data_IF_551419751378
#
_entry.id   IF_551419751378
#
_cell.length_a   1.000
_cell.length_b   1.000
_cell.length_c   1.000
_cell.angle_alpha   90.00
_cell.angle_beta   90.00
_cell.angle_gamma   90.00
#
_symmetry.space_group_name_H-M   'P 1'
#
loop_
_entity.id
_entity.type
_entity.pdbx_description
1 polymer ?
#
# COMPACT_ATOMS: atom_id res chain seq x y z
N UNK A 1 8.24 -8.53 27.51
CA UNK A 1 7.99 -8.75 25.87
C UNK A 1 8.00 -9.54 25.23
N UNK A 2 7.01 -10.55 24.84
CA UNK A 2 7.66 -11.59 24.03
C UNK A 2 8.68 -11.59 22.93
N UNK A 3 9.59 -12.33 22.90
CA UNK A 3 10.69 -12.51 21.31
C UNK A 3 9.63 -12.02 20.12
N UNK A 4 9.04 -12.61 19.97
CA UNK A 4 7.33 -12.62 18.92
C UNK A 4 6.87 -11.19 18.69
N UNK A 5 6.82 -10.22 20.02
CA UNK A 5 6.55 -9.26 19.46
C UNK A 5 7.49 -8.12 19.68
N UNK A 6 8.65 -8.33 20.06
CA UNK A 6 9.68 -7.74 19.90
C UNK A 6 10.04 -7.85 18.15
N UNK A 7 10.43 -8.77 17.21
CA UNK A 7 10.56 -8.57 15.99
C UNK A 7 9.25 -8.48 15.28
N UNK A 8 8.00 -8.56 15.86
CA UNK A 8 6.78 -7.67 14.68
C UNK A 8 7.28 -5.87 14.85
N UNK A 9 7.53 -5.94 16.11
CA UNK A 9 7.47 -4.06 15.95
C UNK A 9 8.88 -3.59 15.28
N UNK A 10 9.97 -4.54 15.20
CA UNK A 10 10.93 -4.34 14.62
C UNK A 10 10.76 -4.26 13.16
N UNK A 11 9.97 -5.49 12.45
CA UNK A 11 9.75 -4.97 11.05
C UNK A 11 8.74 -3.86 11.07
N UNK A 12 8.06 -3.81 11.79
CA UNK A 12 6.72 -2.83 11.80
C UNK A 12 7.35 -1.39 11.19
N UNK A 13 8.95 -0.90 12.51
CA UNK A 13 9.39 0.08 12.61
C UNK A 13 10.25 0.07 11.09
N UNK A 14 11.11 -0.97 10.94
CA UNK A 14 11.65 -1.18 9.71
C UNK A 14 11.19 -0.52 8.10
N UNK A 15 9.84 -1.35 7.93
CA UNK A 15 8.77 -1.11 6.99
C UNK A 15 8.41 0.19 6.82
N UNK A 16 8.35 0.66 7.74
CA UNK A 16 7.82 2.26 7.45
C UNK A 16 9.37 2.82 7.47
N UNK A 17 10.14 2.82 8.01
CA UNK A 17 11.37 3.71 7.68
C UNK A 17 12.38 3.86 5.85
N UNK A 18 12.00 1.85 5.50
CA UNK A 18 12.63 2.08 4.21
C UNK A 18 11.44 2.54 3.17
N UNK A 19 10.27 2.87 3.80
CA UNK A 19 9.10 3.04 2.54
C UNK A 19 8.72 4.89 2.54
N UNK A 20 8.33 4.99 3.92
CA UNK A 20 7.62 6.52 4.31
C UNK A 20 8.34 7.62 3.67
N UNK A 21 9.91 7.89 4.03
CA UNK A 21 10.55 8.55 3.62
C UNK A 21 10.48 8.58 2.25
N UNK A 22 10.56 8.09 1.12
CA UNK A 22 10.51 7.63 -0.05
C UNK A 22 9.23 8.59 -1.01
N UNK A 23 8.09 8.63 -0.09
CA UNK A 23 6.75 8.85 -0.39
C UNK A 23 6.59 10.14 -1.25
N UNK A 24 7.31 11.14 -0.57
CA UNK A 24 7.11 13.00 -1.28
C UNK A 24 8.09 12.97 -2.11
N UNK A 25 9.71 12.61 -2.08
CA UNK A 25 10.56 13.16 -2.31
C UNK A 25 11.30 13.63 -4.09
N UNK A 26 10.48 12.79 -4.57
CA UNK A 26 10.23 12.35 -5.91
C UNK A 26 8.94 13.00 -6.83
N UNK A 27 8.91 13.88 -7.58
CA UNK A 27 8.11 13.74 -8.74
C UNK A 27 7.29 12.62 -9.09
N UNK A 28 6.33 12.36 -9.72
CA UNK A 28 5.81 11.20 -10.47
C UNK A 28 6.80 10.88 -11.53
N UNK A 29 7.54 9.65 -11.38
CA UNK A 29 8.39 8.80 -12.45
C UNK A 29 7.78 8.63 -13.58
N UNK A 30 6.22 7.66 -13.47
CA UNK A 30 5.93 7.13 -14.52
C UNK A 30 4.78 7.71 -15.15
N UNK A 31 3.95 7.36 -15.96
CA UNK A 31 3.02 8.03 -16.63
C UNK A 31 1.58 7.54 -16.06
N UNK A 32 2.02 6.51 -15.43
CA UNK A 32 0.56 5.46 -14.82
C UNK A 32 0.49 6.63 -13.18
N UNK A 33 1.64 6.90 -12.48
CA UNK A 33 1.15 7.71 -11.41
C UNK A 33 0.30 9.21 -11.20
N UNK A 34 0.76 10.52 -12.28
CA UNK A 34 -0.26 11.39 -11.88
C UNK A 34 -1.70 10.94 -12.94
N UNK A 35 -1.78 10.00 -13.25
CA UNK A 35 -2.84 9.58 -14.13
C UNK A 35 -3.90 9.01 -12.72
N UNK A 36 -3.69 8.45 -11.47
CA UNK A 36 -4.11 8.38 -10.57
C UNK A 36 -4.24 9.14 -9.60
N UNK A 37 -3.52 9.81 -9.46
CA UNK A 37 -3.84 11.36 -8.78
C UNK A 37 -4.50 12.04 -9.36
N UNK A 38 -4.82 12.03 -10.59
CA UNK A 38 -5.59 13.40 -11.37
C UNK A 38 -6.85 12.95 -11.23
N UNK A 39 -7.56 11.51 -11.36
CA UNK A 39 -8.51 10.96 -10.87
C UNK A 39 -9.06 11.30 -9.76
N UNK A 40 -8.07 11.27 -8.67
CA UNK A 40 -8.54 11.11 -7.35
C UNK A 40 -9.17 12.99 -7.13
N UNK A 41 -8.05 13.73 -7.31
CA UNK A 41 -8.34 14.95 -7.75
C UNK A 41 -9.62 15.58 -8.27
N UNK A 42 -9.78 14.68 -9.32
CA UNK A 42 -11.37 15.14 -10.45
C UNK A 42 -12.19 15.06 -9.19
N UNK A 43 -12.17 13.61 -8.52
CA UNK A 43 -12.95 13.07 -7.45
C UNK A 43 -13.49 14.19 -6.15
N UNK A 44 -12.42 15.16 -5.71
CA UNK A 44 -12.59 15.87 -4.94
C UNK A 44 -12.82 17.19 -5.56
N UNK A 45 -12.45 17.58 -6.78
CA UNK A 45 -12.94 18.59 -6.86
C UNK A 45 -14.84 18.92 -7.75
N UNK A 46 -14.94 17.44 -8.21
CA UNK A 46 -16.34 17.78 -9.11
C UNK A 46 -17.55 16.91 -7.49
N UNK A 47 -16.86 16.37 -6.62
CA UNK A 47 -17.72 15.58 -5.87
C UNK A 47 -18.12 14.24 -6.57
N UNK A 48 -17.66 14.01 -7.15
CA UNK A 48 -18.69 12.47 -8.59
C UNK A 48 -17.55 11.56 -7.73
N UNK A 49 -17.60 10.68 -6.70
CA UNK A 49 -17.10 9.61 -6.56
C UNK A 49 -17.64 8.47 -7.33
N UNK A 50 -18.21 8.60 -8.05
CA UNK A 50 -19.04 7.17 -8.52
C UNK A 50 -18.50 7.00 -9.82
N UNK A 51 -18.56 8.06 -10.98
CA UNK A 51 -18.25 8.15 -12.01
C UNK A 51 -16.75 9.26 -12.24
N UNK A 52 -15.41 8.86 -11.40
CA UNK A 52 -14.02 9.66 -11.68
C UNK A 52 -14.09 9.91 -12.75
N UNK A 53 -13.61 10.99 -13.52
CA UNK A 53 -12.82 11.63 -14.55
C UNK A 53 -11.54 11.64 -14.55
N UNK A 54 -10.59 11.25 -16.11
CA UNK A 54 -9.74 11.60 -15.92
C UNK A 54 -9.29 12.93 -17.25
N UNK A 55 -8.47 13.94 -16.93
CA UNK A 55 -8.77 15.08 -17.79
C UNK A 55 -10.12 15.61 -18.07
N UNK A 56 -10.66 15.53 -17.01
CA UNK A 56 -12.38 16.24 -17.14
C UNK A 56 -12.65 15.62 -18.60
N UNK A 57 -12.57 14.60 -19.00
CA UNK A 57 -13.31 14.42 -20.36
C UNK A 57 -13.70 12.82 -20.49
N UNK A 58 -12.82 11.81 -20.01
CA UNK A 58 -12.40 10.17 -19.81
C UNK A 58 -12.74 9.36 -18.58
N UNK A 59 -13.63 9.18 -18.63
CA UNK A 59 -14.45 8.05 -17.78
C UNK A 59 -12.76 7.38 -17.01
N UNK A 60 -12.82 7.13 -15.68
CA UNK A 60 -11.90 6.41 -15.50
C UNK A 60 -12.16 5.14 -15.35
N UNK A 61 -11.45 3.88 -15.74
CA UNK A 61 -11.90 2.55 -16.40
C UNK A 61 -11.38 1.60 -15.64
N UNK A 62 -10.24 1.70 -14.14
CA UNK A 62 -10.02 1.20 -13.35
C UNK A 62 -11.50 1.05 -11.89
N UNK A 63 -11.24 -0.01 -11.41
CA UNK A 63 -12.01 0.02 -10.21
C UNK A 63 -11.22 1.45 -9.28
N UNK A 64 -12.78 1.57 -9.14
CA UNK A 64 -12.71 3.02 -8.17
C UNK A 64 -11.67 2.93 -6.84
N UNK A 65 -11.89 2.01 -6.13
CA UNK A 65 -11.07 1.93 -4.76
C UNK A 65 -9.54 2.29 -4.47
N UNK A 66 -8.71 2.33 -5.53
CA UNK A 66 -8.23 3.09 -5.40
C UNK A 66 -7.79 4.42 -5.13
N UNK A 67 -8.60 5.12 -6.00
CA UNK A 67 -8.61 6.37 -6.27
C UNK A 67 -9.60 6.79 -5.09
N UNK A 68 -10.93 6.06 -4.45
CA UNK A 68 -11.18 6.91 -3.57
C UNK A 68 -9.97 6.69 -2.40
N UNK A 69 -8.99 5.77 -1.95
CA UNK A 69 -8.23 5.44 -0.99
C UNK A 69 -7.07 6.93 -0.98
N UNK A 70 -6.93 7.29 -2.49
CA UNK A 70 -5.95 8.50 -2.40
C UNK A 70 -6.56 9.50 -2.51
N UNK A 71 -8.03 10.02 -2.68
CA UNK A 71 -9.23 10.86 -2.46
C UNK A 71 -9.36 11.07 -0.58
N UNK A 72 -9.91 10.09 0.25
CA UNK A 72 -9.88 9.75 1.40
C UNK A 72 -8.08 10.60 2.15
N UNK A 73 -7.28 9.83 1.71
CA UNK A 73 -5.91 10.40 2.24
C UNK A 73 -5.77 11.81 1.93
N UNK A 74 -6.17 12.37 0.98
CA UNK A 74 -5.86 13.48 -0.15
C UNK A 74 -6.50 14.63 0.83
N UNK A 75 -7.73 14.16 1.25
CA UNK A 75 -8.87 14.75 1.91
C UNK A 75 -8.25 15.40 3.01
N UNK A 76 -7.72 14.83 4.22
CA UNK A 76 -6.70 14.50 5.26
C UNK A 76 -5.73 15.74 4.92
N UNK A 77 -4.82 16.05 4.28
CA UNK A 77 -3.66 16.53 4.01
C UNK A 77 -4.39 17.68 3.51
N UNK A 78 -5.44 18.18 2.63
CA UNK A 78 -6.02 19.30 1.75
C UNK A 78 -5.54 19.53 0.74
N UNK A 79 -4.58 18.42 0.21
CA UNK A 79 -4.38 18.59 -1.03
C UNK A 79 -4.31 17.02 -1.85
N UNK A 80 -3.85 17.35 -2.92
CA UNK A 80 -3.26 15.75 -3.76
C UNK A 80 -1.90 16.19 -4.01
N UNK A 81 -1.39 15.43 -3.54
CA UNK A 81 0.42 15.30 -3.38
C UNK A 81 0.82 13.90 -3.60
N UNK A 82 2.57 14.26 -3.91
CA UNK A 82 2.99 12.78 -4.60
C UNK A 82 2.91 11.78 -3.36
N UNK A 83 3.22 12.45 -2.18
CA UNK A 83 2.45 11.74 -0.73
C UNK A 83 1.80 11.39 -0.67
N UNK A 84 0.72 11.82 -0.72
CA UNK A 84 -1.02 11.64 -0.39
C UNK A 84 -1.68 10.75 -1.12
N UNK A 85 -0.99 10.54 -2.47
CA UNK A 85 -1.01 9.88 -3.46
C UNK A 85 -0.38 8.69 -3.46
N UNK A 86 0.35 8.13 -2.80
CA UNK A 86 1.71 7.27 -2.68
C UNK A 86 0.99 6.07 -1.62
N UNK A 87 0.30 7.20 -0.77
CA UNK A 87 0.24 6.82 0.54
C UNK A 87 -0.83 5.16 0.83
N UNK A 88 -1.68 5.48 -0.12
CA UNK A 88 -2.43 4.48 0.28
C UNK A 88 -1.92 2.91 -0.26
N UNK A 89 -0.33 2.84 -0.91
CA UNK A 89 0.13 1.55 -1.67
C UNK A 89 0.76 1.37 -0.13
N UNK A 90 1.53 1.97 0.17
CA UNK A 90 2.30 2.05 1.32
C UNK A 90 1.48 1.75 2.69
N UNK A 91 0.55 2.12 2.64
CA UNK A 91 -0.34 1.29 3.77
C UNK A 91 -0.59 -0.55 3.46
N UNK A 92 -1.21 -0.58 2.25
CA UNK A 92 -1.54 -1.58 1.40
C UNK A 92 -0.19 -3.03 2.00
N UNK A 93 1.44 -2.14 1.61
CA UNK A 93 2.41 -2.86 2.02
C UNK A 93 2.45 -3.72 3.57
N UNK A 94 2.35 -2.24 4.38
CA UNK A 94 2.10 -2.07 5.52
C UNK A 94 1.49 -3.44 6.03
N UNK A 95 0.47 -3.23 5.89
CA UNK A 95 -0.90 -4.41 5.92
C UNK A 95 -0.06 -5.93 5.80
N UNK A 96 0.00 -5.86 4.80
CA UNK A 96 0.80 -6.94 3.93
C UNK A 96 1.96 -7.81 4.76
N UNK A 97 2.77 -6.97 5.14
CA UNK A 97 4.38 -7.10 5.66
C UNK A 97 3.90 -7.54 7.10
N UNK A 98 2.94 -6.65 7.55
CA UNK A 98 2.82 -7.24 9.14
C UNK A 98 2.01 -8.81 9.28
N UNK A 99 0.68 -8.85 8.38
CA UNK A 99 0.35 -9.90 8.24
C UNK A 99 0.84 -11.07 7.75
N UNK A 100 1.29 -11.13 6.92
CA UNK A 100 2.63 -12.35 6.41
C UNK A 100 3.49 -12.56 7.90
N UNK A 101 4.39 -11.75 8.01
CA UNK A 101 4.98 -12.32 9.16
C UNK A 101 4.38 -12.68 10.95
N UNK A 102 3.07 -12.27 10.88
CA UNK A 102 2.14 -12.70 12.21
C UNK A 102 1.79 -14.25 11.49
N UNK A 103 1.51 -14.41 10.14
CA UNK A 103 0.85 -15.77 9.91
C UNK A 103 2.02 -16.98 9.83
N UNK A 104 3.75 -16.11 9.14
CA UNK A 104 4.89 -17.25 9.10
C UNK A 104 4.82 -18.03 10.59
N UNK A 105 5.07 -16.69 11.52
CA UNK A 105 5.72 -16.73 12.99
C UNK A 105 4.40 -17.41 13.44
N UNK A 106 2.78 -17.83 13.62
CA UNK A 106 2.10 -18.41 13.73
C UNK A 106 2.43 -19.90 12.99
N UNK A 107 2.82 -20.10 11.81
CA UNK A 107 2.62 -21.47 11.33
C UNK A 107 4.22 -22.36 11.14
N UNK A 108 5.15 -21.43 11.43
CA UNK A 108 6.68 -21.90 11.60
C UNK A 108 7.27 -21.53 13.11
N UNK A 109 8.17 -20.53 12.94
CA UNK A 109 8.87 -19.41 14.33
C UNK A 109 8.73 -18.47 13.96
N UNK A 110 9.21 -17.81 14.72
CA UNK A 110 9.60 -16.36 14.60
C UNK A 110 10.74 -15.76 13.75
N UNK A 111 11.72 -16.64 13.68
CA UNK A 111 13.13 -17.01 13.16
C UNK A 111 12.90 -16.76 11.83
N UNK A 112 12.14 -17.93 11.53
CA UNK A 112 11.69 -18.26 9.90
C UNK A 112 10.86 -17.02 9.41
N UNK A 113 9.95 -16.59 10.46
CA UNK A 113 8.90 -15.48 9.93
C UNK A 113 9.95 -13.80 9.93
N UNK A 114 10.98 -13.70 10.80
CA UNK A 114 12.06 -12.66 10.38
C UNK A 114 12.48 -12.77 9.50
N UNK A 115 13.08 -13.49 8.86
CA UNK A 115 13.99 -13.93 7.76
C UNK A 115 13.00 -14.04 6.84
N UNK A 116 12.12 -14.77 6.51
CA UNK A 116 10.69 -14.10 5.01
C UNK A 116 10.14 -12.41 5.23
N UNK A 117 10.11 -12.15 6.38
CA UNK A 117 10.06 -10.94 6.37
C UNK A 117 10.95 -9.28 5.60
N UNK A 118 11.67 -9.96 5.85
CA UNK A 118 13.35 -9.53 5.80
C UNK A 118 13.82 -9.54 4.02
N UNK A 119 13.69 -10.89 4.15
CA UNK A 119 13.70 -11.00 2.47
C UNK A 119 12.53 -10.53 1.16
N UNK A 120 11.18 -10.46 2.18
CA UNK A 120 10.02 -9.45 1.30
C UNK A 120 10.10 -8.19 0.94
N UNK A 121 11.03 -7.70 2.44
CA UNK A 121 11.12 -5.78 2.83
C UNK A 121 12.39 -5.67 1.20
N UNK A 122 13.37 -7.11 1.27
CA UNK A 122 14.33 -6.28 0.22
C UNK A 122 14.63 -6.81 -1.11
N UNK A 123 12.89 -7.31 -1.29
CA UNK A 123 12.91 -7.13 -2.98
C UNK A 123 12.44 -5.83 -3.67
N UNK A 124 13.35 -6.04 -4.73
CA UNK A 124 12.89 -4.47 -5.18
C UNK A 124 11.51 -4.43 -6.03
N UNK A 125 11.07 -5.25 -6.57
CA UNK A 125 9.75 -4.97 -7.17
C UNK A 125 9.12 -4.65 -5.71
N UNK A 126 8.84 -5.75 -5.22
CA UNK A 126 7.71 -5.17 -3.64
C UNK A 126 8.18 -3.85 -3.20
N UNK A 127 9.19 -3.25 -3.07
CA UNK A 127 9.74 -1.95 -2.74
C UNK A 127 8.94 -0.86 -3.87
N UNK A 128 9.15 -0.93 -5.03
CA UNK A 128 8.81 -0.44 -5.50
C UNK A 128 7.41 0.29 -5.95
N UNK A 129 6.69 -1.17 -5.64
CA UNK A 129 5.38 -1.16 -5.64
C UNK A 129 5.09 -0.48 -4.63
N UNK A 130 5.71 -0.50 -3.47
CA UNK A 130 5.20 0.39 -2.75
C UNK A 130 5.12 1.71 -1.99
N UNK A 131 5.92 2.11 -3.06
CA UNK A 131 6.54 3.77 -2.85
C UNK A 131 5.65 4.20 -4.24
N UNK A 132 5.24 3.60 -4.93
CA UNK A 132 4.43 4.56 -5.82
C UNK A 132 3.01 4.65 -5.96
N UNK A 133 2.57 5.18 -7.03
CA UNK A 133 1.18 5.45 -6.78
C UNK A 133 -0.07 4.82 -8.02
N UNK A 134 0.12 3.09 -7.43
CA UNK A 134 -0.55 2.43 -8.51
C UNK A 134 -1.37 1.20 -7.75
N UNK A 135 -2.20 0.99 -8.26
CA UNK A 135 -3.00 0.04 -7.40
C UNK A 135 -2.75 -1.45 -7.20
N UNK A 136 -1.20 -1.58 -7.90
CA UNK A 136 -0.59 -3.04 -8.28
C UNK A 136 -0.23 -3.34 -6.49
N UNK A 137 0.05 -2.77 -6.16
CA UNK A 137 0.59 -3.25 -4.37
C UNK A 137 -0.81 -3.09 -3.41
N UNK A 138 -1.87 -2.66 -3.81
CA UNK A 138 -3.14 -2.68 -3.07
C UNK A 138 -3.89 -3.86 -3.60
N UNK A 139 -3.96 -4.28 -4.59
CA UNK A 139 -4.05 -5.81 -4.95
C UNK A 139 -3.81 -7.20 -4.91
N UNK A 140 -2.14 -7.22 -4.72
CA UNK A 140 -0.87 -8.03 -4.32
C UNK A 140 -1.47 -8.23 -2.60
N UNK A 141 -1.55 -6.96 -1.88
CA UNK A 141 -1.76 -7.28 -0.44
C UNK A 141 -3.15 -7.82 0.11
N UNK A 142 -4.07 -7.56 -1.12
CA UNK A 142 -5.48 -7.99 -0.51
C UNK A 142 -5.80 -9.55 -0.84
N UNK A 143 -4.73 -10.06 -1.99
CA UNK A 143 -4.29 -11.43 -2.47
C UNK A 143 -3.97 -12.01 -1.38
N UNK A 144 -3.19 -11.75 -1.03
CA UNK A 144 -1.82 -12.09 -0.11
C UNK A 144 -2.60 -12.31 1.50
N UNK A 145 -3.22 -11.40 2.05
CA UNK A 145 -4.19 -11.44 2.95
C UNK A 145 -5.11 -12.32 3.06
N UNK A 146 -5.43 -12.09 1.97
CA UNK A 146 -7.06 -13.10 1.67
C UNK A 146 -6.71 -15.03 1.78
N UNK A 147 -5.38 -15.11 1.03
CA UNK A 147 -4.69 -16.66 1.30
C UNK A 147 -4.07 -16.45 2.61
N UNK A 148 -3.95 -15.47 3.57
CA UNK A 148 -3.35 -15.74 4.79
C UNK A 148 -4.37 -15.99 6.04
N UNK A 149 -5.51 -15.41 5.61
CA UNK A 149 -6.62 -15.44 6.25
C UNK A 149 -7.19 -16.76 5.97
N UNK A 150 -7.11 -17.44 4.65
CA UNK A 150 -8.07 -18.75 4.35
C UNK A 150 -6.80 -19.61 4.90
N UNK A 151 -5.52 -19.74 4.72
CA UNK A 151 -5.06 -21.10 5.36
C UNK A 151 -5.21 -21.00 7.02
N UNK A 152 -5.74 -19.77 7.72
CA UNK A 152 -5.66 -19.38 9.00
C UNK A 152 -7.13 -20.14 9.32
N UNK A 153 -8.11 -20.64 8.88
CA UNK A 153 -9.33 -20.64 8.89
C UNK A 153 -9.48 -22.18 8.98
N UNK A 154 -8.39 -22.82 8.16
CA UNK A 154 -7.98 -24.22 8.27
C UNK A 154 -7.84 -25.00 10.04
N UNK A 155 -7.06 -24.18 10.52
CA UNK A 155 -6.88 -24.82 12.29
C UNK A 155 -7.75 -24.58 12.72
#
# INVERSE_FOLDING_TARGET
MSDRKKAFWFIALLSVLVVVPFLGETIFYSKGEPREAIVALSMLESGNWILPVNYGTDIAYKPPFFYWSIAAVSSLFGEVTEFSARFPSALAFLAMQLMFFAFVAKRKNVQTAFLASILLLSSFEVHRAAVACRVDMVQVAFIVISLCLLFRWDE
#
